data_IF_586342277089
#
_entry.id   IF_586342277089
#
_cell.length_a   1.000
_cell.length_b   1.000
_cell.length_c   1.000
_cell.angle_alpha   90.00
_cell.angle_beta   90.00
_cell.angle_gamma   90.00
#
_symmetry.space_group_name_H-M   'P 1'
#
loop_
_entity.id
_entity.type
_entity.pdbx_description
1 polymer ?
#
# COMPACT_ATOMS: atom_id res chain seq x y z
N UNK A 1 -6.39 -10.07 -26.81
CA UNK A 1 -7.20 -10.62 -25.77
C UNK A 1 -7.02 -12.22 -24.96
N UNK A 2 -6.64 -13.37 -25.48
CA UNK A 2 -6.09 -14.24 -25.32
C UNK A 2 -4.51 -14.41 -24.74
N UNK A 3 -3.86 -13.46 -25.88
CA UNK A 3 -2.32 -13.34 -25.76
C UNK A 3 -2.02 -13.02 -24.40
N UNK A 4 -2.55 -11.66 -23.94
CA UNK A 4 -2.67 -11.03 -22.77
C UNK A 4 -2.82 -11.79 -21.51
N UNK A 5 -3.62 -12.67 -21.51
CA UNK A 5 -3.76 -13.49 -20.09
C UNK A 5 -3.21 -14.85 -19.79
N UNK A 6 -2.39 -14.96 -21.04
CA UNK A 6 -1.16 -16.31 -21.11
C UNK A 6 -0.06 -15.70 -20.64
N UNK A 7 0.33 -14.54 -21.35
CA UNK A 7 1.67 -13.75 -20.78
C UNK A 7 1.40 -13.39 -19.30
N UNK A 8 0.30 -13.01 -18.41
CA UNK A 8 0.32 -12.87 -17.17
C UNK A 8 0.07 -13.98 -16.34
N UNK A 9 -0.35 -15.01 -17.04
CA UNK A 9 -0.40 -16.46 -15.94
C UNK A 9 1.06 -16.83 -16.12
N UNK A 10 2.48 -16.62 -17.42
CA UNK A 10 3.71 -16.58 -17.09
C UNK A 10 4.41 -16.00 -16.20
N UNK A 11 4.19 -14.91 -16.13
CA UNK A 11 4.82 -13.88 -15.48
C UNK A 11 4.24 -14.17 -13.89
N UNK A 12 2.84 -14.50 -13.42
CA UNK A 12 2.81 -14.85 -12.50
C UNK A 12 3.53 -16.17 -11.56
N UNK A 13 3.82 -17.04 -13.09
CA UNK A 13 4.33 -18.35 -11.86
C UNK A 13 5.89 -18.25 -12.23
N UNK A 14 6.56 -17.29 -12.98
CA UNK A 14 8.22 -16.92 -12.24
C UNK A 14 7.84 -16.44 -11.07
N UNK A 15 6.76 -16.11 -10.62
CA UNK A 15 6.80 -14.99 -9.08
C UNK A 15 6.89 -16.49 -8.17
N UNK A 16 8.33 -16.80 -7.21
CA UNK A 16 7.76 -17.53 -6.32
C UNK A 16 7.36 -16.88 -5.20
N UNK A 17 6.41 -17.12 -4.88
CA UNK A 17 4.93 -16.22 -3.85
C UNK A 17 5.75 -16.59 -2.63
N UNK A 18 5.88 -16.19 -1.73
CA UNK A 18 5.50 -16.41 -0.09
C UNK A 18 4.78 -15.62 -0.19
N UNK A 19 3.72 -16.17 0.58
CA UNK A 19 2.56 -15.46 0.71
C UNK A 19 2.79 -14.94 2.09
N UNK A 20 2.84 -13.63 1.98
CA UNK A 20 3.06 -13.00 3.32
C UNK A 20 1.56 -12.46 4.16
N UNK A 21 1.72 -13.11 5.38
CA UNK A 21 0.70 -13.22 6.50
C UNK A 21 0.93 -12.33 7.71
N UNK A 22 0.10 -11.34 7.92
CA UNK A 22 0.41 -10.28 9.21
C UNK A 22 -0.22 -10.75 10.37
N UNK A 23 0.57 -11.29 11.41
CA UNK A 23 -0.27 -11.56 12.84
C UNK A 23 -1.33 -13.04 12.14
N UNK A 24 -0.98 -13.72 11.42
CA UNK A 24 -1.73 -15.09 11.01
C UNK A 24 -3.13 -14.47 10.17
N UNK A 25 -2.96 -13.17 9.79
CA UNK A 25 -3.72 -12.63 8.27
C UNK A 25 -3.27 -12.77 7.26
N UNK A 26 -3.78 -13.22 6.06
CA UNK A 26 -3.35 -12.85 4.48
C UNK A 26 -3.78 -11.98 3.73
N UNK A 27 -2.45 -11.58 3.49
CA UNK A 27 -2.54 -9.95 2.35
C UNK A 27 -3.94 -9.83 1.79
N UNK A 28 -5.06 -10.99 1.54
CA UNK A 28 -6.28 -10.43 0.42
C UNK A 28 -7.12 -10.19 1.84
N UNK A 29 -7.17 -11.13 2.44
CA UNK A 29 -8.09 -10.48 3.74
C UNK A 29 -7.47 -9.27 4.54
N UNK A 30 -6.41 -8.76 4.60
CA UNK A 30 -6.08 -7.29 5.26
C UNK A 30 -6.44 -6.65 4.33
N UNK A 31 -7.00 -6.40 2.97
CA UNK A 31 -7.33 -5.56 2.10
C UNK A 31 -9.02 -5.67 1.97
N UNK A 32 -9.57 -6.57 2.58
CA UNK A 32 -11.12 -6.59 2.65
C UNK A 32 -11.30 -6.17 4.12
N UNK A 33 -10.56 -6.53 5.25
CA UNK A 33 -10.80 -5.94 6.75
C UNK A 33 -11.15 -4.46 6.43
N UNK A 34 -12.07 -4.16 7.58
CA UNK A 34 -12.19 -3.16 8.27
C UNK A 34 -11.47 -2.37 8.93
N UNK A 35 -11.07 -0.59 8.90
CA UNK A 35 -10.45 -0.46 9.51
C UNK A 35 -10.70 -0.66 11.06
N UNK A 36 -11.89 -1.20 11.72
CA UNK A 36 -11.48 -1.47 13.29
C UNK A 36 -11.06 -2.62 13.19
N UNK A 37 -11.30 -3.61 12.64
CA UNK A 37 -10.47 -4.71 12.60
C UNK A 37 -9.57 -4.60 13.01
N UNK A 38 -8.87 -3.93 11.69
CA UNK A 38 -6.89 -4.06 11.53
C UNK A 38 -6.26 -3.06 12.58
N UNK A 39 -7.44 -2.42 13.45
CA UNK A 39 -6.88 -1.41 14.79
C UNK A 39 -6.79 -2.60 15.60
N UNK A 40 -7.27 -3.33 16.24
CA UNK A 40 -6.73 -4.96 16.95
C UNK A 40 -5.38 -5.50 16.47
N UNK A 41 -5.30 -5.84 15.21
CA UNK A 41 -3.87 -6.18 14.48
C UNK A 41 -2.55 -5.35 14.89
N UNK A 42 -3.31 -4.20 15.14
CA UNK A 42 -1.87 -3.33 15.56
C UNK A 42 -1.29 -3.26 16.70
N UNK A 43 -0.03 -2.43 16.88
CA UNK A 43 0.87 -2.11 18.14
C UNK A 43 0.21 -0.70 18.34
N UNK A 44 -0.24 -0.93 19.77
CA UNK A 44 -0.26 0.39 20.58
C UNK A 44 -0.39 1.81 20.14
N UNK A 45 0.72 1.86 19.84
CA UNK A 45 1.34 3.26 19.12
C UNK A 45 0.05 3.62 17.80
N UNK A 46 0.21 2.51 16.84
CA UNK A 46 -0.44 2.60 15.90
C UNK A 46 -2.24 2.88 16.16
N UNK A 47 -2.21 1.73 16.94
CA UNK A 47 -3.98 2.21 17.61
C UNK A 47 -4.42 3.58 17.60
N UNK A 48 -3.50 3.56 18.98
CA UNK A 48 -3.80 4.95 19.29
C UNK A 48 -3.99 6.41 18.34
N UNK A 49 -2.78 6.33 17.20
CA UNK A 49 -3.10 7.03 15.81
C UNK A 49 -4.32 6.69 14.90
N UNK A 50 -4.71 5.69 14.89
CA UNK A 50 -6.05 5.70 14.43
C UNK A 50 -7.11 6.13 15.17
N UNK A 51 -7.30 5.52 16.20
CA UNK A 51 -7.98 5.79 17.50
C UNK A 51 -8.77 7.22 17.56
N UNK A 52 -7.22 8.22 17.53
CA UNK A 52 -7.74 9.38 17.26
C UNK A 52 -7.73 10.36 16.09
N UNK A 53 -8.00 9.42 14.96
CA UNK A 53 -8.65 9.61 13.33
C UNK A 53 -7.39 10.52 12.60
N UNK A 54 -7.44 9.72 11.23
CA UNK A 54 -6.59 10.73 10.70
C UNK A 54 -7.28 12.09 9.96
N UNK A 55 -6.43 12.70 10.26
CA UNK A 55 -6.80 14.55 9.68
C UNK A 55 -6.78 14.42 7.56
N UNK A 56 -7.01 15.50 7.65
CA UNK A 56 -7.15 16.09 5.63
C UNK A 56 -6.29 15.38 5.24
N UNK A 57 -5.14 16.00 6.03
CA UNK A 57 -3.92 15.61 4.75
C UNK A 57 -3.54 14.10 4.84
N UNK A 58 -3.28 13.35 5.44
CA UNK A 58 -3.58 12.17 5.26
C UNK A 58 -4.43 11.56 4.50
N UNK A 59 -5.52 12.04 4.56
CA UNK A 59 -6.77 11.24 3.64
C UNK A 59 -6.54 11.71 2.27
N UNK A 60 -6.10 13.01 2.11
CA UNK A 60 -5.64 13.52 0.50
C UNK A 60 -4.88 13.00 0.09
N UNK A 61 -3.69 12.18 1.41
CA UNK A 61 -2.83 11.30 0.17
C UNK A 61 -3.16 9.88 -0.50
N UNK A 62 -4.24 9.24 1.01
CA UNK A 62 -4.53 7.99 0.16
C UNK A 62 -5.29 8.04 -1.57
N UNK A 63 -6.43 8.90 -1.19
CA UNK A 63 -7.02 9.49 -2.11
C UNK A 63 -6.25 9.44 -3.57
N UNK A 64 -4.88 10.16 -3.51
CA UNK A 64 -3.71 10.47 -4.58
C UNK A 64 -3.72 8.81 -4.79
N UNK A 65 -3.36 8.14 -3.97
CA UNK A 65 -2.38 6.67 -3.98
C UNK A 65 -3.66 5.95 -4.64
N UNK A 66 -4.76 5.78 -4.40
CA UNK A 66 -5.90 5.49 -4.66
C UNK A 66 -6.23 5.71 -6.63
N UNK A 67 -6.23 6.84 -7.34
CA UNK A 67 -6.43 7.28 -8.21
C UNK A 67 -4.87 6.73 -9.25
N UNK A 68 -3.68 7.02 -9.03
CA UNK A 68 -2.61 6.53 -9.32
C UNK A 68 -2.66 4.68 -8.94
N UNK A 69 -3.00 4.19 -7.93
CA UNK A 69 -3.37 2.70 -8.96
C UNK A 69 -4.24 2.40 -9.59
N UNK A 70 -5.29 3.31 -9.65
CA UNK A 70 -6.09 2.99 -10.62
C UNK A 70 -6.43 3.32 -11.87
N UNK A 71 -5.03 4.00 -12.02
CA UNK A 71 -4.81 4.72 -13.57
C UNK A 71 -3.64 3.92 -14.25
N UNK A 72 -2.90 3.16 -13.42
CA UNK A 72 -1.86 2.12 -13.78
C UNK A 72 -2.58 1.00 -14.34
N UNK A 73 -1.96 0.84 -15.28
CA UNK A 73 -2.04 -0.37 -15.87
C UNK A 73 -1.68 -1.55 -15.36
N UNK A 74 -2.51 -2.65 -15.76
CA UNK A 74 -2.48 -4.11 -14.92
C UNK A 74 -1.02 -4.63 -15.25
N UNK A 75 -0.34 -4.16 -14.02
CA UNK A 75 1.16 -4.51 -14.00
C UNK A 75 2.12 -4.17 -14.01
N UNK A 76 1.78 -2.58 -14.72
CA UNK A 76 2.65 -0.96 -14.47
C UNK A 76 2.53 -0.75 -12.91
N UNK A 77 3.99 -0.17 -12.66
CA UNK A 77 3.76 0.57 -11.54
C UNK A 77 3.13 1.75 -11.75
N UNK A 78 2.54 2.04 -10.70
CA UNK A 78 1.44 3.59 -10.66
C UNK A 78 2.43 4.86 -10.34
N UNK A 79 2.41 5.95 -10.55
CA UNK A 79 3.29 7.28 -10.52
C UNK A 79 3.28 7.53 -9.18
N UNK A 80 4.45 7.87 -9.61
CA UNK A 80 5.39 8.25 -7.68
C UNK A 80 4.99 9.64 -7.35
N UNK A 81 3.77 9.08 -6.18
CA UNK A 81 3.22 10.33 -4.89
C UNK A 81 3.97 10.89 -4.33
N UNK A 82 4.49 12.21 -4.37
CA UNK A 82 5.28 12.84 -3.88
C UNK A 82 4.67 13.20 -2.42
N UNK A 83 5.20 12.97 -1.00
CA UNK A 83 5.01 13.56 0.31
C UNK A 83 5.80 14.13 1.20
N UNK A 84 5.71 15.13 1.93
CA UNK A 84 6.38 15.29 3.28
C UNK A 84 5.93 15.09 4.55
N UNK A 85 4.61 13.96 4.22
CA UNK A 85 4.08 13.34 5.46
C UNK A 85 4.87 12.10 5.69
N UNK A 86 6.11 12.21 6.74
CA UNK A 86 6.68 11.33 7.38
C UNK A 86 6.15 10.93 8.55
N UNK A 87 5.02 11.08 9.04
CA UNK A 87 4.41 10.78 10.50
C UNK A 87 3.73 9.78 9.79
N UNK A 88 2.89 9.40 8.18
CA UNK A 88 1.98 8.62 7.84
C UNK A 88 2.38 7.04 8.08
N UNK A 89 1.50 6.29 8.84
CA UNK A 89 1.48 4.92 9.09
C UNK A 89 1.26 4.20 7.59
N UNK A 90 1.89 3.34 7.31
CA UNK A 90 1.42 2.73 6.24
C UNK A 90 0.26 1.61 6.22
N UNK A 91 -0.84 1.71 5.34
CA UNK A 91 -2.09 1.41 6.02
C UNK A 91 -1.90 0.43 4.41
N UNK A 92 -3.02 -1.05 4.41
CA UNK A 92 -2.57 -2.50 3.76
C UNK A 92 -3.10 -1.43 2.03
N UNK A 93 -4.33 -0.72 1.98
CA UNK A 93 -4.42 -0.49 0.90
C UNK A 93 -3.58 0.16 -0.29
N UNK A 94 -1.78 1.24 0.73
CA UNK A 94 -1.13 1.55 0.38
C UNK A 94 -0.12 0.50 -0.51
N UNK A 95 -0.15 -0.81 0.02
CA UNK A 95 0.75 -1.55 -0.73
C UNK A 95 0.72 -1.94 -2.26
N UNK A 96 2.19 -1.75 -2.96
CA UNK A 96 1.80 -1.74 -4.35
C UNK A 96 1.95 -0.41 -4.79
N UNK A 97 2.16 0.70 -4.17
CA UNK A 97 2.37 2.48 -4.91
C UNK A 97 3.96 2.74 -4.23
N UNK A 98 4.12 3.29 -5.25
CA UNK A 98 5.62 4.30 -5.00
C UNK A 98 5.23 5.46 -4.18
N UNK A 99 5.76 5.79 -3.11
CA UNK A 99 5.85 6.83 -2.07
C UNK A 99 7.35 7.68 -2.35
N UNK A 100 6.58 9.03 -2.62
CA UNK A 100 8.18 9.75 -2.64
C UNK A 100 8.43 10.40 -1.15
N UNK A 101 9.19 10.15 -0.34
CA UNK A 101 8.75 10.68 0.85
C UNK A 101 10.40 11.56 1.02
N UNK A 102 9.76 12.90 1.50
CA UNK A 102 10.94 13.80 1.46
C UNK A 102 11.25 14.05 2.83
N UNK A 103 12.59 13.84 2.28
CA UNK A 103 13.81 13.72 3.50
C UNK A 103 14.63 15.15 3.93
N UNK A 104 14.47 16.25 3.55
CA UNK A 104 14.56 17.60 3.48
C UNK A 104 15.63 18.24 2.22
N UNK A 105 15.65 17.75 1.13
CA UNK A 105 16.75 18.04 0.01
C UNK A 105 15.74 17.64 -1.20
N UNK A 106 15.60 15.74 -1.19
CA UNK A 106 15.31 15.62 -2.13
C UNK A 106 14.19 14.42 -1.45
N UNK A 107 13.11 13.89 -2.50
CA UNK A 107 11.75 12.87 -2.63
C UNK A 107 12.82 11.60 -2.88
N UNK A 108 12.82 10.86 -1.40
CA UNK A 108 12.94 9.31 -2.04
C UNK A 108 12.18 8.60 -2.46
N UNK A 109 12.31 8.14 -3.57
CA UNK A 109 11.50 7.12 -4.09
C UNK A 109 11.35 5.72 -2.96
N UNK A 110 9.91 5.29 -2.41
CA UNK A 110 9.58 3.99 -1.53
C UNK A 110 8.74 3.27 -2.44
N UNK A 111 9.18 1.59 -2.90
CA UNK A 111 8.45 0.93 -3.16
C UNK A 111 7.85 0.28 -1.90
N UNK A 112 6.55 0.24 -2.09
CA UNK A 112 5.51 0.00 -0.55
C UNK A 112 5.30 -1.68 -0.81
N UNK A 113 6.15 -2.15 -0.06
CA UNK A 113 6.42 -3.85 -0.14
C UNK A 113 5.71 -4.14 1.45
N UNK A 114 4.54 -5.50 1.04
CA UNK A 114 3.56 -6.14 1.90
C UNK A 114 4.10 -5.89 3.50
N UNK A 115 5.42 -6.23 3.56
CA UNK A 115 6.07 -6.35 4.78
C UNK A 115 6.72 -5.20 5.24
N UNK A 116 5.74 -4.27 4.93
CA UNK A 116 6.19 -2.52 5.41
C UNK A 116 5.13 -2.39 6.23
#
# INVERSE_FOLDING_TARGET
MEVDEVALAEKKKRRTFRKYAHRGVDLDQLLDMSNEQLMELFPCRIRRRLSKGLKRKPMALIKRLRQAKKEAGPLEKPEVVKTHLRNMIIVPEMIGSIIGVYNGKTFNQVEIKPEM
#
